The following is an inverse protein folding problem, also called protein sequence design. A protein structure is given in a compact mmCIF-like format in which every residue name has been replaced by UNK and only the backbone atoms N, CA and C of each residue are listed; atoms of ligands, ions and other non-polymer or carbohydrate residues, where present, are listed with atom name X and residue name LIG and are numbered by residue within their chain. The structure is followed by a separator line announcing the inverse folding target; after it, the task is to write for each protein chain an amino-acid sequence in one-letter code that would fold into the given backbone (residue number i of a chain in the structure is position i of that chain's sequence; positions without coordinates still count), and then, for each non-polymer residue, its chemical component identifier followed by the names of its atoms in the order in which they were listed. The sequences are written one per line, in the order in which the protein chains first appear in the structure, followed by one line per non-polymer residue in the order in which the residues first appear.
data_IF_695121184355
#
_entry.id   IF_695121184355
#
_cell.length_a   1.000
_cell.length_b   1.000
_cell.length_c   1.000
_cell.angle_alpha   90.00
_cell.angle_beta   90.00
_cell.angle_gamma   90.00
#
_symmetry.space_group_name_H-M   'P 1'
#
loop_
_entity.id
_entity.type
_entity.pdbx_description
1 polymer ?
#
# COMPACT_ATOMS: atom_id res chain seq x y z
N UNK A 1 -4.22 -1.29 14.14
CA UNK A 1 -3.72 -1.80 12.49
C UNK A 1 -2.07 -2.38 12.70
N UNK A 2 -1.83 -3.22 11.73
CA UNK A 2 -0.51 -3.67 11.52
C UNK A 2 -0.02 -2.93 9.98
N UNK A 3 0.64 -2.20 9.74
CA UNK A 3 1.67 -1.14 8.52
C UNK A 3 2.66 -1.85 8.48
N UNK A 4 2.77 -2.24 6.98
CA UNK A 4 4.21 -2.91 7.26
C UNK A 4 4.64 -2.21 5.86
N UNK A 5 5.92 -1.46 5.71
CA UNK A 5 6.70 -0.57 4.55
C UNK A 5 7.28 -1.87 3.76
N UNK A 6 7.21 -2.27 2.68
CA UNK A 6 7.95 -2.96 1.64
C UNK A 6 8.40 -2.21 0.77
N UNK A 7 9.53 -3.67 0.57
CA UNK A 7 10.35 -2.61 -0.53
C UNK A 7 9.51 -3.42 -2.44
N UNK A 8 9.16 -2.47 -3.13
CA UNK A 8 8.36 -2.41 -4.44
C UNK A 8 9.15 -3.36 -5.46
N UNK A 9 10.62 -3.08 -5.38
CA UNK A 9 11.29 -3.90 -5.93
C UNK A 9 11.06 -5.37 -5.89
N UNK A 10 11.51 -5.67 -4.86
CA UNK A 10 11.15 -7.08 -3.94
C UNK A 10 9.96 -7.74 -4.49
N UNK A 11 8.75 -6.62 -4.57
CA UNK A 11 7.34 -7.36 -4.49
C UNK A 11 6.63 -7.29 -5.70
N UNK A 12 6.94 -6.31 -6.28
CA UNK A 12 6.21 -6.09 -8.00
C UNK A 12 7.18 -6.03 -9.05
N UNK A 13 8.55 -5.75 -8.70
CA UNK A 13 9.90 -5.68 -9.71
C UNK A 13 9.91 -4.02 -9.79
N UNK A 14 11.20 -4.17 -10.56
CA UNK A 14 11.65 -3.09 -10.89
C UNK A 14 11.12 -2.15 -12.37
N UNK A 15 10.29 -2.86 -12.67
CA UNK A 15 9.88 -2.08 -13.65
C UNK A 15 8.24 -1.52 -14.33
N UNK A 16 7.89 -1.72 -12.64
CA UNK A 16 6.70 -1.68 -12.44
C UNK A 16 6.13 0.23 -12.19
N UNK A 17 7.08 0.53 -11.86
CA UNK A 17 7.05 2.16 -11.36
C UNK A 17 6.47 2.58 -10.20
N UNK A 18 5.84 1.56 -9.55
CA UNK A 18 5.55 1.85 -8.21
C UNK A 18 7.11 2.10 -7.27
N UNK A 19 6.40 3.29 -6.75
CA UNK A 19 7.57 3.88 -5.45
C UNK A 19 7.87 3.21 -4.30
N UNK A 20 6.27 3.69 -3.52
CA UNK A 20 6.32 3.40 -2.22
C UNK A 20 5.55 1.83 -2.37
N UNK A 21 4.92 0.41 -1.29
CA UNK A 21 4.55 -0.45 -1.45
C UNK A 21 4.10 -0.48 -0.08
N UNK A 22 2.79 -0.30 0.39
CA UNK A 22 2.53 -0.68 1.89
C UNK A 22 1.45 -1.62 2.32
N UNK A 23 1.61 -2.72 3.29
CA UNK A 23 0.54 -3.56 3.38
C UNK A 23 -0.38 -3.13 4.73
N UNK A 24 -0.84 -3.06 4.91
CA UNK A 24 -1.95 -2.30 5.76
C UNK A 24 -2.91 -3.80 6.41
N UNK A 25 -2.56 -4.18 7.73
CA UNK A 25 -3.76 -5.20 8.09
C UNK A 25 -4.80 -4.51 9.41
N UNK A 26 -6.03 -4.29 9.00
CA UNK A 26 -7.11 -3.46 9.98
C UNK A 26 -7.28 -4.51 10.97
N UNK A 27 -6.89 -5.96 11.11
CA UNK A 27 -7.65 -6.70 12.26
C UNK A 27 -7.10 -7.80 11.94
N UNK A 28 -6.36 -8.70 12.49
CA UNK A 28 -5.55 -9.84 12.72
C UNK A 28 -6.22 -11.26 11.55
N UNK A 29 -7.69 -11.31 11.04
CA UNK A 29 -7.90 -12.29 11.03
C UNK A 29 -9.15 -11.48 9.62
N UNK A 30 -8.32 -10.24 9.26
CA UNK A 30 -8.54 -9.45 7.79
C UNK A 30 -7.68 -9.89 6.80
N UNK A 31 -8.01 -10.23 6.09
CA UNK A 31 -6.72 -10.61 4.47
C UNK A 31 -6.19 -8.62 3.94
N UNK A 32 -4.52 -8.64 4.32
CA UNK A 32 -4.40 -7.23 4.32
C UNK A 32 -4.59 -6.88 3.29
N UNK A 33 -4.23 -4.95 3.25
CA UNK A 33 -4.54 -4.27 2.24
C UNK A 33 -3.58 -3.84 1.41
N UNK A 34 -2.84 -3.87 0.31
CA UNK A 34 -2.12 -3.97 0.03
C UNK A 34 -2.29 -2.49 -0.95
N UNK A 35 -1.10 -0.84 -0.65
CA UNK A 35 -1.61 0.09 -1.34
C UNK A 35 -0.10 0.64 -2.02
N UNK A 36 -0.82 1.41 -2.75
CA UNK A 36 0.77 1.03 -4.04
C UNK A 36 0.47 2.86 -4.39
N UNK A 37 1.87 3.28 -4.14
CA UNK A 37 1.93 4.49 -4.66
C UNK A 37 2.88 4.54 -6.30
N UNK A 38 2.66 5.58 -7.00
CA UNK A 38 3.00 5.68 -8.25
C UNK A 38 3.36 7.33 -8.85
N UNK A 39 3.23 7.38 -9.62
CA UNK A 39 3.42 8.61 -10.72
C UNK A 39 2.24 9.10 -10.77
N UNK A 40 0.61 8.34 -10.41
CA UNK A 40 -0.50 8.51 -10.41
C UNK A 40 -1.28 8.56 -9.29
N UNK A 41 -0.73 8.60 -8.12
CA UNK A 41 -0.92 8.60 -6.81
C UNK A 41 -0.80 7.48 -5.97
N UNK A 42 -1.75 7.46 -5.01
CA UNK A 42 -1.79 6.44 -3.90
C UNK A 42 -3.08 5.63 -4.36
N UNK A 43 -3.46 4.19 -3.96
CA UNK A 43 -4.45 3.38 -4.40
C UNK A 43 -4.15 2.53 -3.85
N UNK A 44 -5.53 1.52 -2.98
CA UNK A 44 -5.39 0.73 -2.62
C UNK A 44 -5.54 -0.53 -3.89
N UNK A 45 -4.93 -1.85 -3.82
CA UNK A 45 -5.70 -2.84 -5.12
C UNK A 45 -6.77 -3.41 -4.91
N UNK A 46 -7.61 -3.32 -3.91
CA UNK A 46 -8.80 -4.06 -3.81
C UNK A 46 -9.75 -2.69 -3.80
N UNK A 47 -9.74 -1.83 -3.30
CA UNK A 47 -11.00 -0.30 -2.89
C UNK A 47 -10.55 0.66 -4.28
N UNK A 48 -9.38 0.87 -4.52
CA UNK A 48 -9.15 2.03 -5.23
C UNK A 48 -8.37 3.38 -4.62
N UNK A 49 -8.12 4.17 -5.03
CA UNK A 49 -8.10 5.41 -4.56
C UNK A 49 -8.44 6.15 -3.12
N UNK A 50 -9.73 5.82 -3.03
CA UNK A 50 -10.66 6.57 -2.41
C UNK A 50 -10.97 5.31 -0.86
N UNK A 51 -9.99 4.05 -1.03
CA UNK A 51 -10.00 3.30 0.43
C UNK A 51 -9.59 3.85 1.67
N UNK A 52 -10.21 3.79 2.75
CA UNK A 52 -9.73 4.14 3.73
C UNK A 52 -7.91 4.12 4.23
N UNK A 53 -7.46 2.20 3.87
CA UNK A 53 -6.02 2.13 4.46
C UNK A 53 -5.18 3.24 3.55
N UNK A 54 -5.12 3.78 2.42
CA UNK A 54 -4.87 4.60 1.59
C UNK A 54 -4.15 5.59 2.68
N UNK A 55 -4.87 6.76 3.43
CA UNK A 55 -4.59 7.18 3.93
C UNK A 55 -3.49 6.94 5.16
N UNK A 56 -4.20 5.63 6.02
CA UNK A 56 -3.27 5.30 6.79
C UNK A 56 -2.01 4.96 6.56
N UNK A 57 -1.51 4.44 5.12
CA UNK A 57 -0.38 4.35 4.36
C UNK A 57 0.73 5.47 3.72
N UNK A 58 -0.26 6.61 3.84
CA UNK A 58 0.33 7.56 3.41
C UNK A 58 1.10 8.79 4.13
N UNK A 59 0.40 8.44 6.02
CA UNK A 59 0.77 8.63 7.11
C UNK A 59 1.97 8.41 7.50
N UNK A 60 2.12 6.29 7.23
CA UNK A 60 3.10 6.18 7.96
C UNK A 60 4.56 5.90 7.01
N UNK A 61 4.36 6.38 5.63
CA UNK A 61 5.39 6.95 4.75
C UNK A 61 6.34 8.51 4.81
N UNK A 62 5.60 9.53 5.11
CA UNK A 62 6.11 11.16 5.44
C UNK A 62 7.47 10.57 6.20
#
# INVERSE_FOLDING_TARGET
PVIDVLDPRTVVGAHTGVEHLVRVRLRPNEAPHVIFHDRHGWYCESHGPTCHTVQLARDEIK
#
